data_IF_844233283097
#
_entry.id   IF_844233283097
#
_cell.length_a   1.000
_cell.length_b   1.000
_cell.length_c   1.000
_cell.angle_alpha   90.00
_cell.angle_beta   90.00
_cell.angle_gamma   90.00
#
_symmetry.space_group_name_H-M   'P 1'
#
loop_
_entity.id
_entity.type
_entity.pdbx_description
1 polymer ?
#
# COMPACT_ATOMS: atom_id res chain seq x y z
N UNK A 1 -23.41 10.03 -4.01
CA UNK A 1 -22.93 10.34 -2.41
C UNK A 1 -21.91 9.18 -2.04
N UNK A 2 -20.24 9.98 -1.90
CA UNK A 2 -19.26 9.62 -1.08
C UNK A 2 -18.08 9.97 -1.07
N UNK A 3 -18.13 11.53 -0.59
CA UNK A 3 -16.88 11.78 -0.47
C UNK A 3 -15.70 10.61 0.31
N UNK A 4 -14.71 10.97 -0.70
CA UNK A 4 -13.37 9.98 -0.85
C UNK A 4 -12.60 10.27 0.14
N UNK A 5 -12.80 10.61 1.36
CA UNK A 5 -11.57 11.34 2.47
C UNK A 5 -10.85 10.45 2.18
N UNK A 6 -9.49 11.03 1.77
CA UNK A 6 -8.57 10.20 1.11
C UNK A 6 -7.73 10.37 2.74
N UNK A 7 -7.81 8.88 3.11
CA UNK A 7 -7.15 8.50 4.28
C UNK A 7 -5.57 8.13 3.54
N UNK A 8 -4.73 8.83 4.52
CA UNK A 8 -3.45 8.11 3.89
C UNK A 8 -2.70 7.07 5.28
N UNK A 9 -2.36 5.99 4.94
CA UNK A 9 -1.50 4.83 5.77
C UNK A 9 -0.47 5.25 5.82
N UNK A 10 0.83 5.14 7.37
CA UNK A 10 1.37 4.61 7.41
C UNK A 10 2.16 3.48 7.12
N UNK A 11 3.56 3.37 6.75
CA UNK A 11 4.21 2.17 6.81
C UNK A 11 3.41 0.59 7.53
N UNK A 12 3.01 1.56 9.00
CA UNK A 12 2.84 0.26 10.77
C UNK A 12 1.23 0.01 10.30
N UNK A 13 0.74 0.88 9.96
CA UNK A 13 -0.60 0.68 9.47
C UNK A 13 -1.07 -0.54 8.15
N UNK A 14 -0.08 -0.16 7.29
CA UNK A 14 -0.06 -0.81 5.90
C UNK A 14 0.27 -2.02 6.01
N UNK A 15 1.49 -2.50 7.06
CA UNK A 15 2.28 -3.81 7.30
C UNK A 15 0.82 -4.30 8.08
N UNK A 16 0.07 -3.78 9.59
CA UNK A 16 -0.45 -4.57 9.91
C UNK A 16 -1.79 -4.87 9.57
N UNK A 17 -2.63 -4.30 8.18
CA UNK A 17 -3.68 -4.63 7.28
C UNK A 17 -2.81 -5.90 6.53
N UNK A 18 -1.94 -6.00 6.08
CA UNK A 18 -1.42 -7.10 5.26
C UNK A 18 -0.74 -8.43 5.93
N UNK A 19 -0.65 -7.75 7.39
CA UNK A 19 -0.23 -9.20 8.64
C UNK A 19 0.93 -9.40 8.55
N UNK A 20 1.69 -8.45 8.11
CA UNK A 20 3.36 -8.36 7.65
C UNK A 20 4.16 -7.69 8.43
N UNK A 21 5.46 -7.93 8.20
CA UNK A 21 6.41 -6.85 9.11
C UNK A 21 7.05 -6.12 8.26
N UNK A 22 6.72 -4.31 8.75
CA UNK A 22 7.13 -3.25 8.26
C UNK A 22 8.78 -3.01 7.08
N UNK A 23 9.39 -4.15 7.69
CA UNK A 23 10.44 -4.88 6.64
C UNK A 23 10.02 -5.28 5.53
N UNK A 24 9.20 -6.63 6.17
CA UNK A 24 9.01 -7.21 4.33
C UNK A 24 8.01 -6.41 3.31
N UNK A 25 7.33 -5.49 3.78
CA UNK A 25 6.57 -3.96 3.28
C UNK A 25 7.67 -3.78 2.30
N UNK A 26 8.19 -2.81 2.99
CA UNK A 26 9.40 -2.28 2.27
C UNK A 26 10.74 -3.11 1.38
N UNK A 27 10.46 -4.71 1.89
CA UNK A 27 11.41 -5.32 0.45
C UNK A 27 10.36 -5.72 -0.94
N UNK A 28 8.76 -5.66 -0.40
CA UNK A 28 8.02 -5.41 -1.55
C UNK A 28 7.90 -4.08 -2.22
N UNK A 29 8.08 -3.11 -1.93
CA UNK A 29 8.21 -1.78 -2.40
C UNK A 29 9.49 -1.74 -3.43
N UNK A 30 10.04 -2.36 -2.73
CA UNK A 30 12.00 -2.32 -3.59
C UNK A 30 11.49 -3.32 -4.76
N UNK A 31 11.19 -3.84 -4.67
CA UNK A 31 10.51 -5.64 -5.93
C UNK A 31 9.52 -5.12 -6.61
N UNK A 32 8.92 -3.62 -6.58
CA UNK A 32 7.81 -3.13 -7.36
C UNK A 32 6.58 -4.21 -6.89
N UNK A 33 6.18 -4.77 -6.16
CA UNK A 33 4.99 -5.85 -5.40
C UNK A 33 4.49 -4.91 -4.35
N UNK A 34 2.53 -5.10 -4.46
CA UNK A 34 1.93 -4.25 -3.27
C UNK A 34 1.41 -2.95 -3.81
N UNK A 35 1.00 -2.09 -2.77
CA UNK A 35 0.30 -0.64 -3.04
C UNK A 35 1.56 -0.40 -2.71
N UNK A 36 1.05 1.11 -4.02
CA UNK A 36 2.21 2.31 -4.42
C UNK A 36 2.49 3.24 -2.98
N UNK A 37 4.04 2.82 -2.98
CA UNK A 37 4.43 4.22 -1.44
C UNK A 37 4.08 5.76 -2.06
N UNK A 38 3.58 6.17 -1.47
CA UNK A 38 3.27 7.87 -1.32
C UNK A 38 4.67 8.75 -0.87
N UNK A 39 5.37 9.16 -1.03
CA UNK A 39 6.52 9.99 -0.68
C UNK A 39 6.06 11.58 0.01
N UNK A 40 5.67 11.68 0.91
CA UNK A 40 5.15 13.33 0.94
C UNK A 40 6.35 13.87 1.89
N UNK A 41 7.76 13.68 1.51
CA UNK A 41 9.05 14.45 1.92
C UNK A 41 9.97 13.37 2.45
N UNK A 42 11.20 13.62 2.29
CA UNK A 42 12.61 12.82 2.80
C UNK A 42 12.39 11.80 3.21
N UNK A 43 11.47 11.29 4.77
CA UNK A 43 11.24 10.79 5.11
C UNK A 43 9.87 10.11 5.45
N UNK A 44 9.23 10.49 4.81
CA UNK A 44 7.41 10.58 4.91
C UNK A 44 7.23 9.56 4.10
N UNK A 45 6.60 8.66 3.64
CA UNK A 45 5.89 7.29 3.17
C UNK A 45 4.64 7.37 3.88
N UNK A 46 3.51 7.16 2.72
CA UNK A 46 2.33 7.38 3.05
C UNK A 46 1.83 5.53 2.03
N UNK A 47 0.55 5.63 2.03
CA UNK A 47 -0.31 4.17 1.06
C UNK A 47 -1.43 5.11 1.13
N UNK A 48 -2.06 5.25 -0.14
CA UNK A 48 -3.14 5.23 -0.29
C UNK A 48 -4.14 3.99 0.13
N UNK A 49 -5.24 4.80 0.81
CA UNK A 49 -5.82 3.64 1.76
C UNK A 49 -6.66 2.76 0.95
N UNK A 50 -7.41 3.65 0.35
CA UNK A 50 -8.22 2.49 -1.11
C UNK A 50 -7.11 1.54 -2.16
N UNK A 51 -6.55 1.82 -2.40
CA UNK A 51 -5.44 1.12 -2.51
C UNK A 51 -5.07 -0.03 -2.30
N UNK A 52 -4.61 0.64 -0.74
CA UNK A 52 -4.12 -0.69 0.02
C UNK A 52 -5.55 -1.53 0.25
N UNK A 53 -6.79 -1.08 0.44
CA UNK A 53 -7.67 -2.16 0.51
C UNK A 53 -8.28 -2.51 -0.69
N UNK A 54 -7.97 -2.16 -1.77
CA UNK A 54 -8.30 -2.92 -3.26
C UNK A 54 -7.33 -3.90 -3.36
N UNK A 55 -5.90 -3.91 -3.36
CA UNK A 55 -4.96 -4.78 -3.18
C UNK A 55 -5.27 -5.61 -2.68
N UNK A 56 -6.27 -5.75 -1.16
CA UNK A 56 -6.26 -6.49 -0.43
C UNK A 56 -7.56 -7.17 -0.47
N UNK A 57 -8.41 -7.03 -1.60
CA UNK A 57 -9.39 -7.44 -2.39
C UNK A 57 -8.87 -8.48 -3.36
N UNK A 58 -8.26 -7.32 -4.19
CA UNK A 58 -8.12 -8.34 -5.27
C UNK A 58 -6.64 -8.56 -5.29
N UNK A 59 -5.70 -8.73 -4.76
CA UNK A 59 -4.19 -9.37 -4.89
C UNK A 59 -4.26 -8.41 -5.68
N UNK A 60 -2.60 -9.54 -6.33
CA UNK A 60 -2.52 -9.14 -8.05
C UNK A 60 -2.84 -9.34 -8.51
N UNK A 61 -4.10 -9.50 -9.01
CA UNK A 61 -5.18 -9.43 -10.16
C UNK A 61 -5.59 -8.67 -10.92
N UNK A 62 -4.28 -7.50 -10.75
CA UNK A 62 -3.70 -6.64 -12.43
C UNK A 62 -2.67 -7.69 -12.98
N UNK A 63 -2.65 -8.80 -13.53
CA UNK A 63 -2.08 -8.58 -14.56
C UNK A 63 -0.18 -8.76 -14.80
N UNK A 64 0.26 -10.09 -14.22
CA UNK A 64 0.91 -11.10 -15.48
C UNK A 64 0.21 -11.28 -16.84
N UNK A 65 -0.42 -10.24 -17.09
CA UNK A 65 -0.79 -9.91 -18.59
C UNK A 65 0.52 -9.80 -19.62
N UNK A 66 1.02 -10.99 -19.37
CA UNK A 66 2.38 -10.80 -20.66
C UNK A 66 2.41 -12.18 -21.17
#
# INVERSE_FOLDING_TARGET
MSTVTAHFLSKAQTAALFKVSVRTLERWAQAGIGPTPLKHGPRLVRYDNDEVLDYLRNGELRESAS
#
